data_IF_835213061013
#
_entry.id   IF_835213061013
#
_cell.length_a   1.000
_cell.length_b   1.000
_cell.length_c   1.000
_cell.angle_alpha   90.00
_cell.angle_beta   90.00
_cell.angle_gamma   90.00
#
_symmetry.space_group_name_H-M   'P 1'
#
loop_
_entity.id
_entity.type
_entity.pdbx_description
1 polymer ?
#
# COMPACT_ATOMS: atom_id res chain seq x y z
N UNK A 1 -15.80 -5.29 -38.26
CA UNK A 1 -15.35 -4.91 -36.75
C UNK A 1 -14.01 -5.76 -36.12
N UNK A 2 -12.78 -5.94 -36.45
CA UNK A 2 -11.82 -6.49 -35.85
C UNK A 2 -11.61 -7.14 -33.95
N UNK A 3 -11.28 -8.04 -33.40
CA UNK A 3 -11.06 -8.52 -32.10
C UNK A 3 -10.46 -7.09 -31.45
N UNK A 4 -9.76 -6.53 -31.75
CA UNK A 4 -9.07 -5.44 -30.91
C UNK A 4 -10.30 -3.59 -31.17
N UNK A 5 -10.75 -3.83 -32.17
CA UNK A 5 -11.91 -2.83 -32.31
C UNK A 5 -13.25 -3.13 -30.73
N UNK A 6 -13.52 -4.24 -30.82
CA UNK A 6 -14.60 -5.17 -30.04
C UNK A 6 -13.67 -4.51 -28.92
N UNK A 7 -12.35 -4.63 -28.41
CA UNK A 7 -12.00 -4.71 -27.09
C UNK A 7 -11.89 -3.02 -26.65
N UNK A 8 -11.50 -2.23 -27.90
CA UNK A 8 -11.47 -0.98 -27.51
C UNK A 8 -12.79 -0.33 -27.21
N UNK A 9 -13.90 -1.00 -27.90
CA UNK A 9 -15.07 -0.18 -27.38
C UNK A 9 -15.45 -0.60 -26.23
N UNK A 10 -15.10 -2.18 -25.93
CA UNK A 10 -15.67 -2.77 -24.22
C UNK A 10 -14.76 -1.61 -23.47
N UNK A 11 -13.62 -1.05 -23.35
CA UNK A 11 -12.57 0.01 -22.61
C UNK A 11 -13.53 0.93 -22.83
N UNK A 12 -13.78 1.94 -24.23
CA UNK A 12 -14.43 3.04 -23.51
C UNK A 12 -15.98 2.81 -23.49
N UNK A 13 -16.81 1.90 -23.24
CA UNK A 13 -18.14 1.57 -22.40
C UNK A 13 -17.30 1.78 -20.90
N UNK A 14 -16.45 1.04 -20.40
CA UNK A 14 -16.31 0.91 -19.10
C UNK A 14 -15.27 2.49 -18.46
N UNK A 15 -14.76 3.51 -19.55
CA UNK A 15 -14.55 4.65 -19.19
C UNK A 15 -15.85 5.41 -18.73
N UNK A 16 -17.07 5.10 -19.84
CA UNK A 16 -18.28 6.12 -19.75
C UNK A 16 -19.01 5.55 -18.21
N UNK A 17 -19.16 4.46 -18.55
CA UNK A 17 -19.91 3.91 -17.29
C UNK A 17 -19.59 4.07 -15.83
N UNK A 18 -18.48 4.37 -15.78
CA UNK A 18 -17.04 4.78 -14.58
C UNK A 18 -17.32 6.04 -14.66
N UNK A 19 -17.48 7.03 -15.85
CA UNK A 19 -16.67 8.24 -15.45
C UNK A 19 -15.28 8.35 -15.54
N UNK A 20 -14.63 7.62 -16.03
CA UNK A 20 -12.59 7.49 -16.24
C UNK A 20 -12.28 8.12 -17.22
N UNK A 21 -11.68 9.23 -16.69
CA UNK A 21 -11.03 10.69 -17.35
C UNK A 21 -10.29 10.14 -18.29
N UNK A 22 -9.26 8.82 -18.10
CA UNK A 22 -8.39 8.13 -18.99
C UNK A 22 -8.08 6.75 -17.84
N UNK A 23 -7.52 5.64 -19.16
CA UNK A 23 -7.44 4.38 -18.44
C UNK A 23 -6.13 3.96 -19.97
N UNK A 24 -4.93 3.59 -18.86
CA UNK A 24 -3.97 2.68 -19.88
C UNK A 24 -4.34 1.65 -19.51
N UNK A 25 -4.29 0.51 -21.15
CA UNK A 25 -4.11 -0.75 -20.71
C UNK A 25 -3.09 -1.59 -21.59
N UNK A 26 -2.82 -2.21 -21.32
CA UNK A 26 -1.84 -3.50 -21.65
C UNK A 26 -2.38 -5.10 -21.68
N UNK A 27 -1.64 -6.07 -22.54
CA UNK A 27 -2.03 -7.18 -22.98
C UNK A 27 -0.57 -7.82 -22.62
N UNK A 28 -0.09 -8.33 -21.50
CA UNK A 28 1.23 -9.06 -21.91
C UNK A 28 0.97 -10.43 -21.61
N UNK A 29 1.88 -11.12 -22.43
CA UNK A 29 1.79 -12.62 -22.08
C UNK A 29 2.70 -13.61 -21.47
N UNK A 30 2.19 -14.58 -20.81
CA UNK A 30 3.45 -15.63 -20.50
C UNK A 30 4.47 -15.35 -20.24
N UNK A 31 5.16 -15.18 -21.37
CA UNK A 31 6.79 -14.92 -22.03
C UNK A 31 7.07 -13.19 -21.75
N UNK A 32 6.18 -12.22 -21.40
CA UNK A 32 6.19 -11.20 -20.82
C UNK A 32 6.54 -10.45 -22.38
N UNK A 33 5.57 -10.96 -23.41
CA UNK A 33 5.48 -10.26 -24.53
C UNK A 33 4.30 -9.30 -24.53
N UNK A 34 4.51 -7.86 -24.48
CA UNK A 34 3.47 -7.34 -25.02
C UNK A 34 2.77 -7.37 -26.35
N UNK A 35 1.22 -8.07 -26.23
CA UNK A 35 0.72 -8.09 -27.56
C UNK A 35 -0.50 -6.82 -27.88
N UNK A 36 -0.73 -6.15 -26.57
CA UNK A 36 -1.62 -4.87 -26.87
C UNK A 36 -1.03 -4.02 -26.34
N UNK A 37 -1.18 -2.47 -25.78
CA UNK A 37 -0.81 -1.36 -25.03
C UNK A 37 -1.69 -0.02 -26.45
N UNK A 38 -2.31 0.50 -25.19
CA UNK A 38 -2.82 1.33 -25.40
C UNK A 38 -3.13 2.43 -24.56
N UNK A 39 -3.48 3.39 -24.38
CA UNK A 39 -3.71 4.75 -23.89
C UNK A 39 -5.15 5.47 -23.94
N UNK A 40 -6.04 5.46 -23.36
CA UNK A 40 -6.87 6.25 -23.74
C UNK A 40 -7.37 7.87 -22.59
N UNK A 41 -8.06 8.68 -23.31
CA UNK A 41 -8.46 9.73 -22.48
C UNK A 41 -7.19 10.80 -21.77
N UNK A 42 -7.42 11.43 -20.68
CA UNK A 42 -6.64 12.56 -20.44
C UNK A 42 -6.25 12.15 -19.17
N UNK A 43 -4.48 12.45 -19.14
CA UNK A 43 -3.80 12.01 -17.62
C UNK A 43 -4.60 13.60 -16.72
N UNK A 44 -4.69 14.21 -17.37
CA UNK A 44 -4.78 15.98 -16.61
C UNK A 44 -6.45 16.80 -17.43
N UNK A 45 -7.62 17.05 -16.89
CA UNK A 45 -8.49 17.56 -17.84
C UNK A 45 -8.03 19.16 -17.63
N UNK A 46 -7.39 19.53 -17.42
CA UNK A 46 -7.43 21.12 -17.52
C UNK A 46 -6.44 21.55 -18.39
N UNK A 47 -5.19 20.87 -18.19
CA UNK A 47 -4.30 20.90 -18.93
C UNK A 47 -4.53 20.45 -20.39
N UNK A 48 -5.47 19.35 -20.73
CA UNK A 48 -5.80 18.54 -21.36
C UNK A 48 -5.25 17.44 -22.33
N UNK A 49 -4.24 17.35 -21.72
CA UNK A 49 -2.84 16.06 -21.93
C UNK A 49 -3.36 15.19 -21.46
N UNK A 50 -2.84 13.88 -22.84
CA UNK A 50 -3.73 13.07 -22.91
C UNK A 50 -2.72 12.12 -22.06
N UNK A 51 -2.93 10.78 -21.99
CA UNK A 51 -2.15 9.48 -20.89
C UNK A 51 -1.11 8.99 -22.32
N UNK A 52 0.29 8.83 -21.54
CA UNK A 52 0.68 8.63 -22.57
C UNK A 52 1.94 7.28 -21.75
N UNK A 53 2.92 6.87 -22.28
CA UNK A 53 3.56 5.77 -21.68
C UNK A 53 4.56 5.96 -20.64
N UNK A 54 4.67 7.55 -20.54
CA UNK A 54 5.52 8.50 -19.31
C UNK A 54 4.42 8.86 -18.19
N UNK A 55 3.33 8.70 -18.43
CA UNK A 55 2.21 8.62 -17.36
C UNK A 55 2.17 8.20 -16.26
N UNK A 56 2.24 8.49 -14.87
CA UNK A 56 2.64 8.08 -13.40
C UNK A 56 1.11 7.68 -12.50
N UNK A 57 0.81 6.44 -12.44
CA UNK A 57 -0.50 7.00 -11.77
C UNK A 57 -0.39 6.02 -10.88
N UNK A 58 -0.99 6.48 -9.26
CA UNK A 58 -1.06 5.64 -8.19
C UNK A 58 -1.42 4.32 -8.07
N UNK A 59 -0.41 3.64 -7.68
CA UNK A 59 -0.66 1.96 -8.00
C UNK A 59 -2.02 1.33 -6.80
N UNK A 60 -2.15 2.40 -5.26
CA UNK A 60 -3.04 2.34 -4.43
C UNK A 60 -2.95 0.37 -4.22
N UNK A 61 -4.14 -0.23 -3.50
CA UNK A 61 -3.74 -1.16 -2.88
C UNK A 61 -2.67 -2.44 -3.45
N UNK A 62 -2.51 -2.05 -5.45
CA UNK A 62 -1.54 -2.96 -5.64
C UNK A 62 -0.41 -2.92 -5.09
N UNK A 63 0.01 -1.92 -4.27
CA UNK A 63 1.17 -2.00 -3.64
C UNK A 63 1.22 -2.82 -2.44
N UNK A 64 0.75 -3.11 -2.58
CA UNK A 64 0.63 -4.53 -0.85
C UNK A 64 1.76 -5.78 -1.24
N UNK A 65 1.56 -5.94 -2.87
CA UNK A 65 1.96 -6.96 -3.47
C UNK A 65 3.41 -7.20 -3.48
N UNK A 66 3.83 -5.70 -3.66
CA UNK A 66 5.71 -5.26 -3.34
C UNK A 66 5.99 -5.28 -1.87
N UNK A 67 5.20 -4.51 -1.20
CA UNK A 67 5.14 -5.02 0.45
C UNK A 67 5.42 -6.28 0.75
N UNK A 68 4.99 -7.19 -0.05
CA UNK A 68 5.09 -8.57 0.32
C UNK A 68 6.08 -9.15 -0.28
N UNK A 69 6.28 -9.09 -1.80
CA UNK A 69 7.93 -9.47 -2.07
C UNK A 69 9.38 -8.75 -1.46
N UNK A 70 9.26 -7.45 -0.81
CA UNK A 70 9.92 -7.34 0.16
C UNK A 70 10.45 -7.56 0.74
N UNK A 71 9.21 -7.95 1.86
CA UNK A 71 9.93 -9.02 3.15
C UNK A 71 9.83 -9.94 2.84
N UNK A 72 9.18 -11.02 1.83
CA UNK A 72 9.78 -12.55 1.52
C UNK A 72 11.41 -12.32 1.04
N UNK A 73 11.92 -10.93 0.35
CA UNK A 73 13.05 -10.87 -0.10
C UNK A 73 13.84 -10.98 1.21
N UNK A 74 13.75 -10.00 1.93
CA UNK A 74 14.30 -10.20 3.57
C UNK A 74 14.81 -11.36 4.09
N UNK A 75 13.61 -12.33 3.95
CA UNK A 75 13.48 -13.38 5.13
C UNK A 75 14.46 -14.26 4.21
N UNK A 76 14.41 -14.22 2.87
CA UNK A 76 15.45 -15.37 1.97
C UNK A 76 16.99 -14.70 2.22
N UNK A 77 17.33 -13.22 2.29
CA UNK A 77 18.33 -12.60 2.86
C UNK A 77 18.76 -13.12 4.30
N UNK A 78 17.87 -13.82 5.38
CA UNK A 78 18.09 -13.82 6.71
C UNK A 78 17.63 -12.68 7.53
N UNK A 79 16.85 -11.80 7.02
CA UNK A 79 17.25 -10.71 8.13
C UNK A 79 15.63 -10.58 8.91
N UNK A 80 14.51 -11.11 8.55
CA UNK A 80 13.25 -11.99 9.34
C UNK A 80 13.13 -12.90 9.21
N UNK A 81 11.91 -13.44 9.60
CA UNK A 81 11.04 -14.84 9.41
C UNK A 81 9.81 -13.62 9.32
N UNK A 82 8.93 -14.79 8.38
CA UNK A 82 7.37 -14.30 8.16
C UNK A 82 6.94 -15.15 9.74
N UNK A 83 7.11 -15.49 10.28
CA UNK A 83 6.79 -16.47 11.33
C UNK A 83 7.48 -16.02 12.78
N UNK A 84 8.03 -14.63 12.80
CA UNK A 84 8.74 -13.39 13.93
C UNK A 84 7.41 -12.83 14.31
N UNK A 85 7.20 -12.43 15.46
CA UNK A 85 6.44 -11.11 16.05
C UNK A 85 6.59 -10.12 15.66
N UNK A 86 5.65 -9.35 15.22
CA UNK A 86 5.49 -7.82 14.45
C UNK A 86 6.12 -7.11 15.68
N UNK A 87 6.47 -7.26 16.86
CA UNK A 87 6.47 -6.35 18.09
C UNK A 87 8.00 -6.55 18.34
N UNK A 88 8.74 -7.93 17.91
CA UNK A 88 10.26 -8.02 17.68
C UNK A 88 10.41 -6.75 16.46
N UNK A 89 9.73 -6.14 15.91
CA UNK A 89 10.30 -5.12 14.36
C UNK A 89 10.13 -3.59 15.16
N UNK A 90 8.71 -3.42 15.62
CA UNK A 90 8.56 -2.55 16.20
C UNK A 90 7.78 -2.26 16.85
N UNK A 91 9.05 -1.26 18.12
CA UNK A 91 8.73 -1.15 19.62
C UNK A 91 7.18 -0.63 19.94
N UNK A 92 6.82 -0.13 18.99
CA UNK A 92 5.37 0.98 19.49
C UNK A 92 4.30 0.06 19.18
N UNK A 93 4.63 -1.40 18.46
CA UNK A 93 3.17 -2.55 18.28
C UNK A 93 3.73 -3.22 19.56
N UNK A 94 2.33 -3.36 20.01
CA UNK A 94 2.96 -4.91 21.05
C UNK A 94 2.04 -5.60 20.89
N UNK A 95 0.99 -5.98 19.95
CA UNK A 95 0.33 -6.88 19.12
C UNK A 95 0.28 -7.93 20.24
N UNK A 96 -0.53 -7.87 21.47
CA UNK A 96 -0.06 -9.16 22.47
C UNK A 96 -1.82 -8.92 22.88
N UNK A 97 -2.64 -7.68 22.28
CA UNK A 97 -4.20 -7.41 22.71
C UNK A 97 -5.10 -8.60 22.35
N UNK A 98 -4.28 -9.68 21.85
CA UNK A 98 -5.91 -10.61 21.38
C UNK A 98 -5.19 -11.51 22.24
N UNK A 99 -4.48 -11.84 23.53
CA UNK A 99 -3.58 -13.33 23.99
C UNK A 99 -3.04 -14.09 23.28
N UNK A 100 -2.67 -13.60 21.89
CA UNK A 100 -1.25 -14.01 21.20
C UNK A 100 -0.76 -13.46 20.27
N UNK A 101 0.21 -13.42 20.26
CA UNK A 101 1.73 -12.91 19.17
C UNK A 101 0.64 -12.26 17.92
N UNK A 102 0.85 -11.14 17.26
CA UNK A 102 0.55 -10.93 15.64
C UNK A 102 1.82 -11.07 14.90
N UNK A 103 1.85 -11.93 14.17
CA UNK A 103 3.26 -12.87 13.23
C UNK A 103 3.67 -11.38 12.07
N UNK A 104 4.22 -11.06 11.35
CA UNK A 104 4.24 -10.65 10.33
C UNK A 104 3.50 -11.47 8.74
N UNK A 105 3.33 -12.81 8.92
CA UNK A 105 2.81 -13.37 8.15
C UNK A 105 0.88 -13.10 8.06
N UNK A 106 0.68 -12.80 9.39
CA UNK A 106 -0.55 -12.75 9.51
C UNK A 106 -1.16 -11.08 9.12
N UNK A 107 -0.32 -10.22 8.94
CA UNK A 107 -0.32 -9.07 8.63
C UNK A 107 -0.31 -9.64 7.05
N UNK A 108 0.34 -9.99 6.43
CA UNK A 108 1.02 -9.86 5.04
C UNK A 108 -0.78 -10.58 4.57
N UNK A 109 -1.06 -11.58 5.30
CA UNK A 109 -2.40 -12.49 4.98
C UNK A 109 -3.68 -11.69 5.56
N UNK A 110 -3.92 -10.50 5.71
CA UNK A 110 -5.05 -9.67 6.33
C UNK A 110 -5.96 -10.24 7.20
N UNK A 111 -4.83 -11.25 8.02
CA UNK A 111 -5.51 -12.19 9.24
C UNK A 111 -5.18 -11.38 10.11
N UNK A 112 -4.51 -10.59 11.14
CA UNK A 112 -4.21 -10.04 11.83
C UNK A 112 -4.89 -10.02 13.22
N UNK A 113 -6.47 -10.43 13.24
CA UNK A 113 -7.47 -10.54 14.07
C UNK A 113 -8.10 -9.26 13.84
N UNK A 114 -7.63 -8.16 13.35
CA UNK A 114 -8.36 -6.60 13.43
C UNK A 114 -9.38 -6.50 12.86
N UNK A 115 -9.89 -5.43 13.25
CA UNK A 115 -11.32 -4.59 12.13
C UNK A 115 -10.64 -3.62 11.52
N UNK A 116 -11.25 -3.92 10.07
CA UNK A 116 -10.86 -2.83 9.29
C UNK A 116 -11.18 -1.11 9.93
N UNK A 117 -9.97 -0.27 9.73
CA UNK A 117 -10.00 0.56 10.74
C UNK A 117 -9.83 2.19 9.55
N UNK A 118 -10.90 3.81 9.57
CA UNK A 118 -10.74 4.37 8.95
C UNK A 118 -9.32 4.58 8.66
N UNK A 119 -9.36 5.09 7.23
CA UNK A 119 -7.69 5.86 6.66
C UNK A 119 -7.38 7.46 7.83
N UNK A 120 -6.51 6.91 8.38
CA UNK A 120 -5.35 8.08 8.74
C UNK A 120 -5.41 8.91 7.90
N UNK A 121 -5.22 10.22 7.76
CA UNK A 121 -5.31 11.06 6.75
C UNK A 121 -3.70 11.86 7.17
N UNK A 122 -3.01 12.06 5.84
CA UNK A 122 -1.91 13.07 6.02
C UNK A 122 -1.66 13.90 6.21
N UNK A 123 -2.47 14.80 5.91
CA UNK A 123 -2.53 16.38 6.34
C UNK A 123 -3.24 16.67 7.57
N UNK A 124 -3.90 15.04 8.35
CA UNK A 124 -4.11 15.79 9.79
C UNK A 124 -3.34 15.72 10.90
N UNK A 125 -2.21 14.56 10.56
CA UNK A 125 -0.59 14.11 11.11
C UNK A 125 -0.13 15.16 10.83
N UNK A 126 0.66 15.96 9.70
CA UNK A 126 1.40 16.56 9.23
C UNK A 126 0.99 18.12 10.39
N UNK A 127 -0.69 18.48 10.09
CA UNK A 127 -0.84 19.57 11.26
C UNK A 127 -0.93 19.50 12.82
N UNK A 128 -1.25 18.10 13.05
CA UNK A 128 -0.34 17.90 14.54
C UNK A 128 0.54 17.83 14.69
N UNK A 129 1.45 17.42 14.17
CA UNK A 129 3.15 17.53 14.04
C UNK A 129 3.53 19.39 13.76
N UNK A 130 2.83 19.88 13.14
CA UNK A 130 2.91 21.35 12.45
C UNK A 130 3.70 21.58 11.38
N UNK A 131 3.53 20.19 10.45
CA UNK A 131 4.40 20.47 9.48
C UNK A 131 3.74 21.12 8.37
N UNK A 132 4.31 21.43 7.51
CA UNK A 132 3.75 22.87 6.58
C UNK A 132 4.51 22.33 4.91
N UNK A 133 3.78 21.80 4.41
CA UNK A 133 4.61 21.19 3.50
C UNK A 133 5.37 21.85 2.05
N UNK A 134 5.00 23.33 2.57
CA UNK A 134 5.56 23.96 1.66
C UNK A 134 7.46 24.86 2.82
N UNK A 135 6.95 24.34 3.64
CA UNK A 135 8.37 24.31 3.95
C UNK A 135 8.99 23.29 4.27
N UNK A 136 8.73 22.13 4.37
CA UNK A 136 8.96 20.85 4.90
C UNK A 136 9.95 19.73 3.47
N UNK A 137 8.54 20.57 2.50
CA UNK A 137 8.76 19.75 0.83
C UNK A 137 8.03 18.25 0.95
N UNK A 138 7.58 17.73 -0.17
CA UNK A 138 6.76 16.81 -0.19
C UNK A 138 6.63 15.82 1.29
N UNK A 139 5.59 15.93 1.43
CA UNK A 139 5.30 15.11 2.84
C UNK A 139 5.43 13.68 2.54
N UNK A 140 5.27 13.19 1.28
CA UNK A 140 5.86 11.65 1.10
C UNK A 140 6.66 10.78 1.16
N UNK A 141 7.93 12.36 1.16
CA UNK A 141 9.13 11.64 1.76
C UNK A 141 9.70 12.21 3.29
N UNK A 142 8.95 12.82 4.07
CA UNK A 142 8.73 13.31 5.52
C UNK A 142 9.11 12.15 6.61
N UNK A 143 10.39 11.58 6.96
CA UNK A 143 10.35 10.93 8.03
C UNK A 143 9.67 10.81 9.25
N UNK A 144 9.73 11.54 9.58
CA UNK A 144 8.88 12.36 10.88
C UNK A 144 7.51 12.15 11.03
N UNK A 145 6.77 12.55 10.11
CA UNK A 145 5.63 11.83 9.63
C UNK A 145 5.63 11.02 9.11
N UNK A 146 6.00 9.78 9.01
CA UNK A 146 6.23 8.66 8.20
C UNK A 146 5.85 7.80 9.71
N UNK A 147 7.09 8.42 10.70
CA UNK A 147 7.15 7.93 11.67
C UNK A 147 5.68 7.81 12.94
N UNK A 148 5.80 8.86 12.93
CA UNK A 148 4.19 9.28 13.48
C UNK A 148 3.07 8.64 13.28
N UNK A 149 3.26 8.51 11.49
CA UNK A 149 1.73 7.62 10.92
C UNK A 149 1.95 6.20 11.87
N UNK A 150 3.37 5.84 11.36
CA UNK A 150 3.35 4.06 12.04
C UNK A 150 2.95 4.07 13.39
N UNK A 151 3.39 5.17 14.50
CA UNK A 151 3.14 5.26 15.96
C UNK A 151 1.55 5.31 16.11
N UNK A 152 1.28 6.01 14.86
CA UNK A 152 -0.52 5.88 15.58
C UNK A 152 -1.12 4.92 15.04
N UNK A 153 -0.66 4.05 14.05
CA UNK A 153 -1.28 2.89 13.20
C UNK A 153 -0.73 2.14 14.52
N UNK A 154 -0.05 1.69 14.83
CA UNK A 154 0.65 0.58 15.97
C UNK A 154 -0.45 0.91 17.23
N UNK A 155 -0.45 2.23 17.74
CA UNK A 155 -1.43 2.24 18.76
C UNK A 155 -2.72 2.27 18.84
N UNK A 156 -2.97 2.44 17.46
CA UNK A 156 -4.46 2.21 16.97
C UNK A 156 -5.27 0.34 17.11
N UNK A 157 -3.91 -0.10 16.45
CA UNK A 157 -3.98 -1.37 16.63
C UNK A 157 -4.59 -1.98 18.34
N UNK A 158 -3.55 -1.90 18.52
CA UNK A 158 -3.38 -2.30 20.27
C UNK A 158 -4.75 -1.98 21.11
N UNK A 159 -5.24 -0.52 20.55
CA UNK A 159 -6.20 0.32 21.23
C UNK A 159 -7.73 -0.94 21.12
N UNK A 160 -7.75 -1.46 19.70
CA UNK A 160 -8.68 -2.50 19.71
C UNK A 160 -9.01 -3.51 20.94
N UNK A 161 -10.47 -3.46 21.30
CA UNK A 161 -10.79 -4.76 22.86
C UNK A 161 -11.86 -5.43 21.86
N UNK A 162 -12.12 -5.45 20.52
CA UNK A 162 -12.99 -6.22 19.84
C UNK A 162 -11.96 -6.78 18.56
N UNK A 163 -12.10 -8.13 18.38
CA UNK A 163 -11.57 -8.85 17.12
C UNK A 163 -12.12 -9.51 16.36
N UNK A 164 -12.25 -10.07 15.34
CA UNK A 164 -12.79 -10.89 14.32
C UNK A 164 -12.35 -12.16 14.82
N UNK A 165 -11.62 -12.31 15.32
CA UNK A 165 -11.19 -13.69 16.33
C UNK A 165 -9.11 -13.49 16.30
N UNK A 166 -8.81 -14.95 16.50
CA UNK A 166 -7.28 -14.58 16.74
C UNK A 166 -6.52 -14.37 15.52
N UNK A 167 -5.16 -13.70 15.72
CA UNK A 167 -4.49 -13.98 14.41
C UNK A 167 -3.90 -15.49 14.12
N UNK A 168 -4.63 -15.04 12.20
CA UNK A 168 -4.63 -16.40 11.66
C UNK A 168 -5.81 -16.90 11.63
N UNK A 169 -6.86 -16.77 12.17
CA UNK A 169 -8.12 -17.68 12.50
C UNK A 169 -8.91 -16.67 10.83
N UNK A 170 -8.91 -15.76 10.76
CA UNK A 170 -10.51 -15.13 9.80
C UNK A 170 -9.31 -14.00 9.21
N UNK A 171 -9.79 -13.68 7.60
CA UNK A 171 -9.74 -12.47 6.66
C UNK A 171 -10.54 -11.46 7.20
N UNK A 172 -9.63 -10.25 7.28
CA UNK A 172 -10.04 -8.81 7.38
C UNK A 172 -9.18 -8.19 6.60
N UNK A 173 -10.01 -7.34 5.58
CA UNK A 173 -8.54 -6.94 4.96
C UNK A 173 -8.42 -5.54 5.58
N UNK A 174 -7.28 -5.45 6.09
CA UNK A 174 -6.80 -4.26 7.34
C UNK A 174 -5.34 -3.81 6.42
N UNK A 175 -5.54 -2.48 5.92
CA UNK A 175 -4.82 -1.51 5.73
C UNK A 175 -3.42 -1.29 6.49
N UNK A 176 -3.79 -1.16 8.14
CA UNK A 176 -2.38 -0.77 8.87
C UNK A 176 -1.85 -1.86 9.39
N UNK A 177 -2.01 -2.85 8.63
CA UNK A 177 -1.39 -4.14 9.47
C UNK A 177 -0.19 -3.90 7.67
N UNK A 178 -0.56 -3.53 6.81
CA UNK A 178 0.76 -3.13 5.31
C UNK A 178 1.43 -2.07 5.92
N UNK A 179 0.87 -0.86 6.88
CA UNK A 179 1.12 0.28 7.42
C UNK A 179 2.78 -0.53 8.01
N UNK A 180 2.66 -1.10 9.33
CA UNK A 180 3.29 -1.57 10.02
C UNK A 180 4.31 -2.31 9.16
N UNK A 181 4.03 -3.63 8.25
CA UNK A 181 4.87 -3.95 7.06
C UNK A 181 5.81 -3.19 6.54
N UNK A 182 5.26 -1.49 6.26
CA UNK A 182 6.20 -0.93 5.48
C UNK A 182 7.72 -0.33 6.17
N UNK A 183 6.81 0.02 7.46
CA UNK A 183 7.52 0.82 8.66
C UNK A 183 8.97 -0.76 8.81
N UNK A 184 9.03 -2.05 8.98
CA UNK A 184 9.77 -2.96 8.86
C UNK A 184 10.48 -2.83 7.98
N UNK A 185 10.16 -2.65 6.77
CA UNK A 185 10.94 -2.53 5.47
C UNK A 185 11.98 -1.66 5.35
N UNK A 186 11.05 -0.37 5.58
CA UNK A 186 11.92 0.81 6.16
C UNK A 186 13.09 0.87 7.01
N UNK A 187 12.92 0.36 8.48
CA UNK A 187 13.91 0.40 9.36
C UNK A 187 15.08 -1.15 9.21
N UNK A 188 14.63 -2.21 8.50
CA UNK A 188 15.39 -2.77 8.64
C UNK A 188 15.94 -3.81 7.24
N UNK A 189 15.88 -2.88 5.89
CA UNK A 189 16.18 -3.79 5.00
C UNK A 189 17.71 -3.12 4.40
N UNK A 190 18.28 -3.83 4.11
CA UNK A 190 19.79 -3.91 3.34
C UNK A 190 20.11 -3.81 2.10
N UNK A 191 20.53 -3.45 1.11
CA UNK A 191 20.54 -1.44 1.54
C UNK A 191 18.97 -0.69 2.23
N UNK A 192 19.00 0.01 2.81
CA UNK A 192 18.39 0.97 3.33
C UNK A 192 17.39 1.29 2.05
N UNK A 193 15.95 1.19 1.71
CA UNK A 193 15.40 1.63 1.04
C UNK A 193 15.85 3.37 0.56
N UNK A 194 16.35 3.61 -0.84
CA UNK A 194 16.25 5.12 -1.14
C UNK A 194 14.72 5.71 -0.99
N UNK A 195 13.38 5.23 -0.70
CA UNK A 195 12.04 6.26 -0.12
C UNK A 195 11.53 5.37 0.36
N UNK A 196 10.23 5.42 1.03
CA UNK A 196 9.52 4.47 2.20
C UNK A 196 8.44 4.17 0.32
N UNK A 197 8.61 2.34 0.86
CA UNK A 197 8.10 1.23 0.14
C UNK A 197 6.18 1.65 -0.12
N UNK A 198 5.54 2.28 0.41
CA UNK A 198 4.48 2.24 1.00
C UNK A 198 3.57 3.37 0.93
N UNK A 199 3.47 4.33 -0.43
CA UNK A 199 2.49 5.57 -0.33
C UNK A 199 0.94 5.14 -0.84
N UNK A 200 0.67 4.05 -0.07
CA UNK A 200 -0.64 3.51 -0.77
C UNK A 200 -1.82 3.95 0.88
N UNK A 201 -0.76 4.25 1.92
CA UNK A 201 -1.55 4.10 3.46
C UNK A 201 -1.60 5.35 4.08
N UNK A 202 -0.52 6.47 3.81
CA UNK A 202 -0.21 7.36 3.53
C UNK A 202 -1.05 8.23 2.50
#
# INVERSE_FOLDING_TARGET
MTEQEKFETSVKKCMEDHQAVGMAVAIVDAQGVTKYERFFGKRDQETGKDIDDETIFGLASLTKSFTCLAILKMQEDGILSIEDPVSDYIPEFKGMNQGEPVLIKHLMFHSGGYFPQSRIVVDTVAAELGLDEAVVGDLAYNAELAQEGCRQVAGRLDAQEEFIGRPGEYFSYCNDGYGLLSDIIYHHAVPPPTRIICLSIF
#
